data_IF_305347615437
#
_entry.id   IF_305347615437
#
_cell.length_a   1.000
_cell.length_b   1.000
_cell.length_c   1.000
_cell.angle_alpha   90.00
_cell.angle_beta   90.00
_cell.angle_gamma   90.00
#
_symmetry.space_group_name_H-M   'P 1'
#
loop_
_entity.id
_entity.type
_entity.pdbx_description
1 polymer ?
#
# COMPACT_ATOMS: atom_id res chain seq x y z
N UNK A 1 17.47 -2.29 5.69
CA UNK A 1 17.01 -0.87 5.68
C UNK A 1 17.00 0.78 5.14
N UNK A 2 18.20 0.55 4.15
CA UNK A 2 18.69 1.89 3.34
C UNK A 2 17.19 1.07 1.60
N UNK A 3 17.91 0.41 1.37
CA UNK A 3 16.20 -0.48 0.28
C UNK A 3 15.33 -0.70 0.13
N UNK A 4 14.57 -0.86 1.74
CA UNK A 4 13.29 -0.77 2.37
C UNK A 4 12.83 0.94 2.11
N UNK A 5 13.68 1.94 2.42
CA UNK A 5 13.15 2.99 2.23
C UNK A 5 12.69 3.36 1.21
N UNK A 6 13.98 3.36 0.13
CA UNK A 6 14.06 3.36 -1.21
C UNK A 6 12.85 2.90 -2.34
N UNK A 7 12.17 1.48 -1.93
CA UNK A 7 10.57 0.92 -2.14
C UNK A 7 9.48 1.51 -1.97
N UNK A 8 9.62 2.08 -0.36
CA UNK A 8 9.07 2.49 0.01
C UNK A 8 8.79 4.45 -0.97
N UNK A 9 9.20 5.00 -1.12
CA UNK A 9 9.86 5.95 -1.89
C UNK A 9 8.93 5.78 -3.43
N UNK A 10 9.62 4.98 -4.22
CA UNK A 10 9.26 4.50 -5.30
C UNK A 10 7.57 4.05 -5.23
N UNK A 11 6.85 3.13 -4.36
CA UNK A 11 5.20 3.10 -4.22
C UNK A 11 4.83 4.74 -3.86
N UNK A 12 5.20 5.83 -3.42
CA UNK A 12 4.81 6.93 -3.03
C UNK A 12 4.67 7.32 -4.38
N UNK A 13 5.97 7.56 -5.14
CA UNK A 13 6.21 8.16 -6.08
C UNK A 13 4.46 7.79 -7.58
N UNK A 14 4.50 6.94 -7.32
CA UNK A 14 3.24 5.96 -8.17
C UNK A 14 1.93 6.83 -7.94
N UNK A 15 1.79 7.06 -7.02
CA UNK A 15 0.48 7.77 -6.42
C UNK A 15 0.60 9.31 -6.74
N UNK A 16 1.77 10.12 -6.44
CA UNK A 16 1.91 11.28 -6.65
C UNK A 16 2.00 11.56 -8.21
N UNK A 17 2.39 10.79 -9.11
CA UNK A 17 2.16 11.21 -10.74
C UNK A 17 0.44 11.21 -10.76
N UNK A 18 -0.37 11.25 -10.50
CA UNK A 18 -1.45 12.08 -10.79
C UNK A 18 -1.62 13.50 -10.78
N UNK A 19 -2.57 13.91 -11.53
CA UNK A 19 -2.70 15.52 -12.27
C UNK A 19 -3.49 16.11 -11.29
N UNK A 20 -4.54 15.82 -9.86
CA UNK A 20 -5.16 16.10 -8.83
C UNK A 20 -4.07 16.39 -8.00
N UNK A 21 -4.51 17.40 -6.88
CA UNK A 21 -3.93 17.66 -5.61
C UNK A 21 -4.46 16.54 -5.08
N UNK A 22 -3.95 15.56 -3.87
CA UNK A 22 -4.82 14.61 -3.41
C UNK A 22 -4.13 15.26 -2.12
N UNK A 23 -5.96 15.16 -1.05
CA UNK A 23 -5.32 15.84 0.60
C UNK A 23 -4.94 14.61 1.36
N UNK A 24 -5.41 13.67 1.09
CA UNK A 24 -5.57 12.06 1.95
C UNK A 24 -5.22 11.22 0.98
N UNK A 25 -4.35 9.92 1.48
CA UNK A 25 -4.32 8.53 0.74
C UNK A 25 -4.24 7.62 1.87
N UNK A 26 -5.12 6.83 1.32
CA UNK A 26 -4.85 5.33 2.33
C UNK A 26 -4.85 4.01 1.30
N UNK A 27 -3.38 3.97 1.07
CA UNK A 27 -3.63 2.39 -0.11
C UNK A 27 -3.53 1.43 0.96
N UNK A 28 -3.84 0.06 1.12
CA UNK A 28 -4.12 -1.37 1.54
C UNK A 28 -3.45 -2.14 0.85
N UNK A 29 -2.60 -2.98 0.95
CA UNK A 29 -2.39 -4.15 0.53
C UNK A 29 -2.50 -5.31 1.75
N UNK A 30 -2.82 -6.25 1.08
CA UNK A 30 -2.80 -7.68 1.84
C UNK A 30 -2.60 -8.94 1.05
N UNK A 31 -2.01 -9.85 1.87
CA UNK A 31 -1.92 -11.18 1.07
C UNK A 31 -1.81 -12.09 2.09
N UNK A 32 -1.76 -13.24 1.06
CA UNK A 32 -2.29 -14.62 1.98
C UNK A 32 -1.57 -15.69 1.60
N UNK A 33 -0.70 -15.99 1.62
CA UNK A 33 0.36 -16.92 0.25
C UNK A 33 -0.38 -18.35 0.86
N UNK A 34 -0.92 -18.93 2.01
CA UNK A 34 -1.37 -19.54 2.12
C UNK A 34 -2.75 -19.98 1.36
N UNK A 35 -3.78 -18.98 0.72
CA UNK A 35 -4.66 -18.79 0.33
C UNK A 35 -4.30 -18.45 -1.40
N UNK A 36 -3.12 -18.43 -1.37
CA UNK A 36 -2.91 -17.65 -2.96
C UNK A 36 -3.52 -16.42 -3.14
N UNK A 37 -3.38 -15.64 -2.78
CA UNK A 37 -4.40 -14.36 -2.96
C UNK A 37 -3.70 -12.91 -2.49
N UNK A 38 -3.82 -12.17 -3.11
CA UNK A 38 -3.76 -10.39 -3.15
C UNK A 38 -4.75 -9.79 -3.21
N UNK A 39 -5.01 -8.34 -2.41
CA UNK A 39 -5.97 -7.69 -2.03
C UNK A 39 -5.39 -6.65 -2.20
N UNK A 40 -6.20 -5.42 -2.62
CA UNK A 40 -5.60 -3.87 -2.58
C UNK A 40 -6.94 -2.96 -2.48
N UNK A 41 -6.36 -2.08 -1.67
CA UNK A 41 -8.04 -0.77 -1.63
C UNK A 41 -6.85 0.37 -1.33
N UNK A 42 -7.79 1.21 -2.38
CA UNK A 42 -7.43 2.59 -2.40
C UNK A 42 -8.47 3.68 -1.97
N UNK A 43 -8.11 4.43 -0.92
CA UNK A 43 -9.23 5.44 -0.72
C UNK A 43 -8.24 7.07 -0.86
N UNK A 44 -8.79 7.91 -1.57
CA UNK A 44 -8.53 8.88 -1.74
C UNK A 44 -9.46 10.36 -1.28
N UNK A 45 -9.42 10.99 -0.73
CA UNK A 45 -9.75 12.30 -0.79
C UNK A 45 -8.90 13.71 -1.57
N UNK A 46 -10.30 14.05 -2.50
CA UNK A 46 -10.01 15.26 -3.07
C UNK A 46 -10.97 16.13 -3.15
N UNK A 47 -10.76 17.44 -2.79
CA UNK A 47 -11.37 18.69 -2.32
C UNK A 47 -12.46 18.13 -1.75
N UNK A 48 -12.06 17.55 -0.50
CA UNK A 48 -12.85 17.43 0.80
C UNK A 48 -13.46 16.06 0.54
N UNK A 49 -13.52 15.31 -0.77
CA UNK A 49 -14.49 14.16 -0.84
C UNK A 49 -13.66 12.67 -1.34
N UNK A 50 -14.65 11.96 -0.38
CA UNK A 50 -14.09 10.43 -1.22
C UNK A 50 -14.08 10.00 -2.85
N UNK A 51 -12.99 10.08 -3.53
CA UNK A 51 -12.58 10.15 -5.21
C UNK A 51 -12.17 8.84 -5.47
N UNK A 52 -12.79 8.17 -5.94
CA UNK A 52 -12.14 6.95 -6.65
C UNK A 52 -10.79 7.30 -7.20
N UNK A 53 -9.37 7.47 -7.00
CA UNK A 53 -8.23 7.14 -8.09
C UNK A 53 -8.25 6.47 -9.40
N UNK A 54 -8.78 6.97 -10.50
CA UNK A 54 -8.55 5.91 -11.76
C UNK A 54 -7.51 5.40 -12.00
N UNK A 55 -6.06 4.61 -11.11
CA UNK A 55 -5.16 4.49 -11.76
C UNK A 55 -4.68 3.70 -12.82
N UNK A 56 -3.85 3.56 -13.89
CA UNK A 56 -3.80 1.99 -14.70
C UNK A 56 -3.62 1.00 -14.35
N UNK A 57 -4.26 -0.15 -14.42
CA UNK A 57 -3.90 -1.75 -14.55
C UNK A 57 -2.33 -1.58 -14.26
N UNK A 58 -1.54 -1.19 -15.43
CA UNK A 58 -0.18 -1.41 -15.13
C UNK A 58 0.24 -0.76 -13.82
N UNK A 59 -0.08 0.47 -13.35
CA UNK A 59 0.18 0.94 -12.22
C UNK A 59 -0.02 0.22 -11.13
N UNK A 60 -1.06 -0.25 -11.03
CA UNK A 60 -1.61 -0.64 -9.87
C UNK A 60 -0.12 -1.85 -9.75
N UNK A 61 -0.41 -3.05 -10.87
CA UNK A 61 0.01 -3.86 -10.83
C UNK A 61 1.89 -3.56 -10.34
N UNK A 62 2.26 -2.90 -10.36
CA UNK A 62 3.64 -2.21 -10.12
C UNK A 62 3.82 -2.03 -9.00
N UNK A 63 2.54 -0.83 -8.41
CA UNK A 63 2.53 -0.85 -6.75
C UNK A 63 2.49 -2.45 -5.90
N UNK A 64 1.41 -3.46 -6.44
CA UNK A 64 2.15 -4.88 -5.84
C UNK A 64 3.10 -5.60 -5.80
N UNK A 65 3.60 -5.47 -6.92
CA UNK A 65 5.28 -5.74 -7.17
C UNK A 65 5.85 -5.21 -6.02
N UNK A 66 5.82 -3.93 -5.97
CA UNK A 66 7.25 -3.12 -4.89
C UNK A 66 6.13 -3.55 -3.62
N UNK A 67 5.34 -3.29 -3.53
CA UNK A 67 4.42 -4.52 -2.09
C UNK A 67 5.25 -5.89 -1.49
N UNK A 68 4.97 -6.47 -2.48
CA UNK A 68 5.96 -7.84 -2.48
C UNK A 68 7.74 -7.95 -2.07
N UNK A 69 8.12 -6.84 -2.89
CA UNK A 69 9.48 -6.55 -2.48
C UNK A 69 9.62 -5.91 -1.91
N UNK A 70 8.77 -4.94 -1.29
CA UNK A 70 9.38 -4.66 0.17
C UNK A 70 8.81 -5.71 1.47
N UNK A 71 8.13 -6.55 1.20
CA UNK A 71 7.93 -7.81 1.97
C UNK A 71 9.28 -8.66 1.81
N UNK A 72 9.35 -8.99 0.87
CA UNK A 72 10.54 -10.16 0.82
C UNK A 72 11.85 -9.51 1.28
N UNK A 73 11.95 -8.54 1.39
CA UNK A 73 13.23 -7.25 1.76
C UNK A 73 13.64 -7.10 3.35
N UNK A 74 12.02 -6.69 3.96
CA UNK A 74 11.84 -6.88 5.21
C UNK A 74 11.94 -8.47 6.36
N UNK A 75 11.55 -9.33 5.46
CA UNK A 75 11.44 -10.60 5.96
C UNK A 75 13.08 -10.70 6.02
N UNK A 76 13.37 -11.24 4.96
CA UNK A 76 14.90 -11.48 4.59
C UNK A 76 15.85 -10.68 6.16
N UNK A 77 15.61 -9.04 6.40
CA UNK A 77 16.64 -8.55 7.17
C UNK A 77 16.28 -8.22 8.34
N UNK A 78 14.88 -8.49 8.75
CA UNK A 78 14.00 -8.72 10.38
C UNK A 78 13.85 -9.92 10.85
N UNK A 79 13.38 -11.10 9.58
CA UNK A 79 12.81 -12.27 9.65
C UNK A 79 11.11 -11.76 10.00
N UNK A 80 10.84 -10.96 10.01
CA UNK A 80 9.18 -10.07 10.10
C UNK A 80 8.38 -10.49 8.99
N UNK A 81 7.51 -11.33 9.12
CA UNK A 81 6.37 -12.12 8.15
C UNK A 81 5.25 -11.44 8.58
N UNK A 82 5.19 -9.98 7.70
CA UNK A 82 3.98 -9.45 8.09
C UNK A 82 2.68 -9.42 6.55
N UNK A 83 1.99 -9.38 7.22
CA UNK A 83 0.91 -9.70 6.34
C UNK A 83 -0.66 -8.86 5.32
N UNK A 84 -0.05 -7.52 6.19
CA UNK A 84 -1.00 -6.37 5.62
C UNK A 84 0.05 -5.17 5.67
N UNK A 85 0.24 -4.48 4.78
CA UNK A 85 0.84 -2.84 4.65
C UNK A 85 -0.56 -1.91 4.09
N UNK A 86 -0.33 -0.91 5.28
CA UNK A 86 -0.95 0.14 5.00
C UNK A 86 0.02 1.40 4.63
N UNK A 87 -0.71 2.38 3.77
CA UNK A 87 0.28 3.32 3.67
C UNK A 87 -0.84 4.66 3.79
N UNK A 88 -0.20 5.73 4.06
CA UNK A 88 -1.16 6.92 4.44
C UNK A 88 -0.22 8.14 4.07
N UNK A 89 -1.06 8.41 3.31
CA UNK A 89 -0.31 9.85 2.56
C UNK A 89 -1.36 11.21 2.95
N UNK A 90 -0.70 12.28 3.22
CA UNK A 90 -1.20 13.59 3.45
C UNK A 90 -1.29 14.71 2.34
N UNK A 91 -1.58 15.71 2.44
CA UNK A 91 -1.25 16.62 1.62
C UNK A 91 0.04 17.03 1.69
N UNK A 92 1.07 17.26 2.58
CA UNK A 92 2.25 17.65 2.75
C UNK A 92 3.26 16.54 1.79
N UNK A 93 2.68 15.59 1.82
CA UNK A 93 3.34 14.20 1.30
C UNK A 93 4.20 13.62 2.55
N UNK A 94 3.74 13.91 3.65
CA UNK A 94 4.20 13.24 4.81
C UNK A 94 3.53 11.95 4.08
N UNK A 95 4.55 10.63 4.57
CA UNK A 95 4.25 9.03 4.61
C UNK A 95 4.22 8.35 6.08
N UNK A 96 2.87 7.92 6.48
CA UNK A 96 3.28 6.86 7.75
C UNK A 96 2.56 5.85 6.95
N UNK A 97 3.58 4.78 7.66
CA UNK A 97 3.62 3.17 7.37
C UNK A 97 3.16 2.56 8.61
N UNK A 98 2.09 1.12 8.26
CA UNK A 98 1.45 0.34 9.16
C UNK A 98 2.09 -1.37 8.97
N UNK A 99 2.96 -2.22 9.37
CA UNK A 99 2.72 -3.29 8.97
C UNK A 99 2.24 -4.16 9.83
N UNK A 100 1.14 -4.95 9.86
CA UNK A 100 0.67 -6.00 10.39
C UNK A 100 0.95 -7.30 10.10
N UNK A 101 0.76 -8.21 10.73
CA UNK A 101 1.65 -9.63 11.19
C UNK A 101 0.69 -10.31 11.02
N UNK A 102 -0.83 -10.11 11.75
CA UNK A 102 -1.80 -11.21 11.41
C UNK A 102 -2.45 -11.60 10.11
N UNK A 103 -2.43 -13.08 10.08
CA UNK A 103 -2.96 -13.68 8.68
C UNK A 103 -4.25 -13.31 8.04
N UNK A 104 -4.83 -12.66 7.24
CA UNK A 104 -5.44 -12.13 6.68
C UNK A 104 -5.99 -13.50 5.46
N UNK A 105 -7.22 -13.37 5.89
CA UNK A 105 -8.23 -14.76 5.27
C UNK A 105 -8.91 -13.62 3.67
N UNK A 106 -9.21 -14.12 2.64
CA UNK A 106 -9.84 -14.03 1.56
C UNK A 106 -11.39 -13.49 2.03
N UNK A 107 -11.93 -14.35 3.53
CA UNK A 107 -13.29 -14.32 3.51
C UNK A 107 -13.19 -12.79 4.22
N UNK A 108 -12.11 -11.98 5.41
CA UNK A 108 -11.63 -10.94 6.22
C UNK A 108 -12.20 -9.55 5.24
N UNK A 109 -13.25 -9.15 5.92
CA UNK A 109 -14.00 -7.89 5.15
C UNK A 109 -12.42 -6.93 5.18
N UNK A 110 -12.80 -5.38 4.62
CA UNK A 110 -12.03 -4.38 4.61
C UNK A 110 -12.49 -3.76 5.77
N UNK A 111 -12.44 -4.04 7.19
CA UNK A 111 -12.67 -3.23 8.43
C UNK A 111 -12.58 -1.85 8.12
N UNK A 112 -12.76 -0.74 7.63
CA UNK A 112 -12.82 0.37 7.97
C UNK A 112 -12.38 0.91 9.08
N UNK A 113 -11.20 0.94 10.11
CA UNK A 113 -10.52 1.39 11.33
C UNK A 113 -10.79 2.94 10.49
#
# INVERSE_FOLDING_TARGET
>A
MQKQFEILNEICKQFFKSPKKIESLRYIYRFNPSENWVGTRLLTIIEGKKTPLGLPSEVMDHIEYLCQQLHDEMQAHTGGDWRKFVLMLDEKGEAKTQFIYDIQSCMDEFKDD
#
